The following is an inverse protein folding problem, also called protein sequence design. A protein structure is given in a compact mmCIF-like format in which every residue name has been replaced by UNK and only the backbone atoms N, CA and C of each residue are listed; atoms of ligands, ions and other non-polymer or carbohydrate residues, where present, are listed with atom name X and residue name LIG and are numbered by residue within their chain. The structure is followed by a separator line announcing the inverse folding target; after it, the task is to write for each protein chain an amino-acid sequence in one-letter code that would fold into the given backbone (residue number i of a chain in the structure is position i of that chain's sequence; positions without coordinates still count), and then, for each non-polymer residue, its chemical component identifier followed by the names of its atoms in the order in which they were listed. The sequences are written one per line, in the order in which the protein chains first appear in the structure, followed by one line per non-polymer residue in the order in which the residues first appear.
data_IF_021878960593
#
_entry.id   IF_021878960593
#
_cell.length_a   1.000
_cell.length_b   1.000
_cell.length_c   1.000
_cell.angle_alpha   90.00
_cell.angle_beta   90.00
_cell.angle_gamma   90.00
#
_symmetry.space_group_name_H-M   'P 1'
#
loop_
_entity.id
_entity.type
_entity.pdbx_description
1 polymer ?
#
# COMPACT_ATOMS: atom_id res chain seq x y z
N UNK A 1 -62.04 -23.61 7.74
CA UNK A 1 -61.38 -22.33 7.33
C UNK A 1 -60.67 -22.35 8.60
N UNK A 2 -59.26 -21.73 8.17
CA UNK A 2 -58.09 -21.47 9.18
C UNK A 2 -57.83 -22.22 10.28
N UNK A 3 -56.60 -23.13 10.47
CA UNK A 3 -55.61 -23.42 11.14
C UNK A 3 -54.76 -22.40 11.42
N UNK A 4 -54.58 -22.35 12.89
CA UNK A 4 -53.44 -20.83 12.94
C UNK A 4 -52.10 -21.79 13.53
N UNK A 5 -51.31 -21.92 12.95
CA UNK A 5 -49.91 -22.76 13.56
C UNK A 5 -48.91 -21.49 13.93
N UNK A 6 -48.93 -22.10 15.19
CA UNK A 6 -48.03 -21.05 16.13
C UNK A 6 -46.81 -21.34 16.15
N UNK A 7 -45.90 -20.32 15.52
CA UNK A 7 -44.52 -19.71 15.60
C UNK A 7 -43.68 -20.02 16.71
N UNK A 8 -42.93 -20.71 17.38
CA UNK A 8 -42.45 -20.95 18.89
C UNK A 8 -40.93 -19.99 18.44
N UNK A 9 -40.96 -19.09 18.72
CA UNK A 9 -39.76 -18.61 18.88
C UNK A 9 -38.82 -19.12 20.19
N UNK A 10 -37.90 -19.37 19.80
CA UNK A 10 -36.62 -20.26 20.44
C UNK A 10 -35.95 -18.87 21.54
N UNK A 11 -35.87 -18.28 22.36
CA UNK A 11 -35.04 -17.34 22.94
C UNK A 11 -33.96 -17.92 23.52
N UNK A 12 -32.91 -17.88 22.77
CA UNK A 12 -31.64 -18.41 23.63
C UNK A 12 -31.11 -17.36 24.61
N UNK A 13 -30.92 -17.37 25.56
CA UNK A 13 -30.68 -16.66 27.22
C UNK A 13 -29.19 -16.80 27.10
N UNK A 14 -28.81 -15.63 26.41
CA UNK A 14 -27.20 -15.28 26.59
C UNK A 14 -27.16 -15.01 28.49
N UNK A 15 -26.53 -15.55 29.57
CA UNK A 15 -26.12 -14.90 30.24
C UNK A 15 -24.74 -14.57 30.22
N UNK A 16 -25.15 -13.38 30.92
CA UNK A 16 -23.63 -12.25 30.74
C UNK A 16 -23.35 -11.71 32.15
N UNK A 17 -21.94 -12.83 32.53
CA UNK A 17 -21.66 -12.17 33.27
C UNK A 17 -20.51 -11.38 32.71
N UNK A 18 -20.90 -9.78 34.06
CA UNK A 18 -20.54 -8.84 33.73
C UNK A 18 -18.90 -8.93 34.01
N UNK A 19 -18.04 -8.90 33.74
CA UNK A 19 -16.44 -8.81 34.27
C UNK A 19 -15.42 -7.77 33.52
N UNK A 20 -15.21 -6.81 33.61
CA UNK A 20 -14.09 -6.04 32.92
C UNK A 20 -14.33 -5.13 31.51
N UNK A 21 -14.33 -3.85 31.80
CA UNK A 21 -13.66 -3.05 30.46
C UNK A 21 -12.37 -3.26 30.55
N UNK A 22 -12.29 -2.97 29.69
CA UNK A 22 -11.03 -2.35 28.70
C UNK A 22 -10.41 -2.26 27.13
N UNK A 23 -11.67 -2.30 26.61
CA UNK A 23 -12.16 -2.54 24.97
C UNK A 23 -13.35 -1.50 24.84
N UNK A 24 -13.03 -0.05 25.10
CA UNK A 24 -13.66 0.67 23.71
C UNK A 24 -13.20 0.75 22.39
N UNK A 25 -14.39 0.36 21.72
CA UNK A 25 -14.36 0.38 20.38
C UNK A 25 -15.26 1.81 19.76
N UNK A 26 -14.28 2.19 18.81
CA UNK A 26 -15.07 3.70 18.11
C UNK A 26 -15.70 3.88 17.33
N UNK A 27 -16.88 4.64 17.13
CA UNK A 27 -17.91 4.10 16.00
C UNK A 27 -17.65 5.88 15.42
N UNK A 28 -17.96 5.75 14.52
CA UNK A 28 -17.99 7.40 13.24
C UNK A 28 -19.01 7.51 13.02
N UNK A 29 -20.25 7.88 13.37
CA UNK A 29 -21.62 7.95 12.26
C UNK A 29 -21.13 8.96 10.89
N UNK A 30 -21.93 8.46 10.19
CA UNK A 30 -22.22 9.21 8.66
C UNK A 30 -22.43 10.93 9.58
N UNK A 31 -22.77 11.12 10.18
CA UNK A 31 -22.89 12.88 10.62
C UNK A 31 -21.95 13.34 11.00
N UNK A 32 -20.70 12.20 11.19
CA UNK A 32 -19.09 12.89 11.72
C UNK A 32 -19.63 12.56 13.73
N UNK A 33 -20.95 12.58 14.35
CA UNK A 33 -21.10 11.61 15.63
C UNK A 33 -19.81 10.17 16.22
N UNK A 34 -19.38 10.70 17.01
CA UNK A 34 -18.88 9.54 18.14
C UNK A 34 -19.06 8.86 18.86
N UNK A 35 -19.30 7.76 18.74
CA UNK A 35 -19.71 6.31 20.62
C UNK A 35 -18.57 6.31 20.33
N UNK A 36 -18.72 5.70 21.57
CA UNK A 36 -17.75 4.66 22.64
C UNK A 36 -18.56 3.50 23.22
N UNK A 37 -18.17 1.70 23.01
CA UNK A 37 -18.68 0.93 23.48
C UNK A 37 -17.91 0.07 23.02
N UNK A 38 -18.76 -1.56 23.01
CA UNK A 38 -17.84 -2.70 22.36
C UNK A 38 -19.03 -3.42 21.87
N UNK A 39 -18.79 -3.22 20.07
CA UNK A 39 -19.78 -3.65 19.10
C UNK A 39 -19.52 -5.97 18.91
N UNK A 40 -20.78 -6.11 19.69
CA UNK A 40 -20.49 -7.23 19.58
C UNK A 40 -21.54 -8.07 18.47
N UNK A 41 -22.12 -7.59 17.36
CA UNK A 41 -22.46 -7.84 16.15
C UNK A 41 -23.20 -7.26 15.49
N UNK A 42 -22.95 -7.94 13.97
CA UNK A 42 -24.04 -6.82 12.84
C UNK A 42 -24.73 -7.87 11.84
N UNK A 43 -25.64 -7.81 11.83
CA UNK A 43 -26.73 -8.76 10.96
C UNK A 43 -26.66 -8.54 9.95
N UNK A 44 -27.51 -9.14 9.50
CA UNK A 44 -27.60 -9.38 7.73
C UNK A 44 -27.96 -8.03 6.86
N UNK A 45 -28.97 -7.68 7.75
CA UNK A 45 -29.50 -6.23 7.58
C UNK A 45 -29.23 -5.11 7.81
N UNK A 46 -27.57 -5.73 8.17
CA UNK A 46 -26.52 -4.78 8.81
C UNK A 46 -26.78 -3.60 10.04
N UNK A 47 -27.82 -4.29 11.11
CA UNK A 47 -27.72 -3.63 12.34
C UNK A 47 -26.92 -4.00 13.24
N UNK A 48 -26.30 -2.69 13.56
CA UNK A 48 -24.83 -3.21 15.03
C UNK A 48 -25.44 -3.17 16.33
N UNK A 49 -24.81 -3.89 16.97
CA UNK A 49 -25.09 -3.63 18.62
C UNK A 49 -24.21 -3.30 19.29
N UNK A 50 -24.31 -2.33 19.67
CA UNK A 50 -23.51 -1.67 21.19
C UNK A 50 -23.53 -1.58 22.38
N UNK A 51 -22.98 -2.78 22.82
CA UNK A 51 -22.89 -2.48 23.97
C UNK A 51 -22.17 -1.32 25.00
N UNK A 52 -22.85 -0.69 25.75
CA UNK A 52 -22.09 0.71 26.35
C UNK A 52 -22.17 0.95 27.86
N UNK A 53 -21.71 1.40 28.59
CA UNK A 53 -21.47 1.69 29.94
C UNK A 53 -22.66 2.45 30.30
N UNK A 54 -23.15 2.83 29.24
CA UNK A 54 -24.54 4.41 29.47
C UNK A 54 -25.75 3.50 29.74
N UNK A 55 -26.25 2.68 29.28
CA UNK A 55 -27.47 1.71 29.14
C UNK A 55 -27.30 0.14 29.19
N UNK A 56 -28.30 0.13 29.92
CA UNK A 56 -28.45 -1.68 30.45
C UNK A 56 -28.59 -2.41 29.37
N UNK A 57 -29.23 -2.24 28.10
CA UNK A 57 -29.16 -2.83 27.27
C UNK A 57 -28.37 -2.60 25.95
N UNK A 58 -27.65 -3.41 24.90
CA UNK A 58 -27.22 -3.19 23.96
C UNK A 58 -28.17 -2.54 23.14
N UNK A 59 -27.45 -0.67 22.65
CA UNK A 59 -28.05 0.32 21.44
C UNK A 59 -27.98 -0.68 20.51
N UNK A 60 -28.78 -0.93 19.45
CA UNK A 60 -29.47 -1.11 18.08
C UNK A 60 -29.00 -0.05 17.19
N UNK A 61 -28.18 -0.02 16.56
CA UNK A 61 -27.86 1.27 15.35
C UNK A 61 -28.73 0.89 13.99
N UNK A 62 -29.26 1.82 13.03
CA UNK A 62 -29.71 1.30 12.27
C UNK A 62 -28.83 0.89 10.84
N UNK A 63 -29.21 -0.07 9.80
CA UNK A 63 -28.15 -0.21 8.86
C UNK A 63 -27.54 1.27 8.45
N UNK A 64 -26.45 1.34 7.80
CA UNK A 64 -25.78 2.48 7.28
C UNK A 64 -25.94 3.98 8.07
N UNK A 65 -26.09 3.32 9.32
CA UNK A 65 -26.09 4.87 10.15
C UNK A 65 -24.26 4.90 10.72
N UNK A 66 -23.67 4.20 10.49
CA UNK A 66 -22.36 4.37 10.94
C UNK A 66 -21.22 3.51 9.79
N UNK A 67 -20.74 4.32 9.99
CA UNK A 67 -19.69 4.70 8.82
C UNK A 67 -18.52 4.13 8.67
N UNK A 68 -17.77 3.77 10.40
CA UNK A 68 -17.01 3.33 10.55
C UNK A 68 -16.80 2.79 12.11
N UNK A 69 -16.39 1.47 12.41
CA UNK A 69 -15.36 1.26 13.51
C UNK A 69 -14.49 0.56 13.69
N UNK A 70 -13.68 1.64 14.29
CA UNK A 70 -12.01 1.46 14.89
C UNK A 70 -12.03 0.84 16.11
N UNK A 71 -12.04 -0.65 15.98
CA UNK A 71 -10.94 -1.28 16.80
C UNK A 71 -10.13 -1.08 17.81
N UNK A 72 -9.83 -0.89 19.12
CA UNK A 72 -8.86 -1.02 19.57
C UNK A 72 -7.85 -2.13 19.43
N UNK A 73 -7.18 -1.92 18.14
CA UNK A 73 -6.07 -2.99 18.09
C UNK A 73 -4.66 -2.91 19.22
N UNK A 74 -4.75 -4.60 19.40
CA UNK A 74 -3.54 -4.94 20.03
C UNK A 74 -2.47 -4.71 19.22
N UNK A 75 -0.82 -4.46 19.55
CA UNK A 75 0.00 -4.46 18.59
C UNK A 75 0.10 -5.77 17.68
N UNK A 76 0.28 -5.59 16.41
CA UNK A 76 0.21 -6.60 14.82
C UNK A 76 1.40 -7.67 15.43
N UNK A 77 1.01 -9.05 15.05
CA UNK A 77 1.94 -10.08 15.35
C UNK A 77 3.17 -9.99 14.24
N UNK A 78 4.30 -10.21 14.40
CA UNK A 78 5.68 -10.21 13.62
C UNK A 78 5.35 -10.80 12.02
N UNK A 79 4.36 -11.77 12.05
CA UNK A 79 4.64 -12.78 10.40
C UNK A 79 3.90 -11.72 9.37
N UNK A 80 4.71 -10.94 8.77
CA UNK A 80 4.46 -10.52 7.72
C UNK A 80 3.73 -11.37 6.54
N UNK A 81 2.37 -11.73 6.31
CA UNK A 81 2.22 -12.07 4.66
C UNK A 81 2.90 -11.64 3.64
N UNK A 82 3.50 -12.80 3.27
CA UNK A 82 4.58 -13.10 1.92
C UNK A 82 3.91 -12.76 0.55
N UNK A 83 2.40 -13.38 0.25
CA UNK A 83 1.62 -12.99 -0.53
C UNK A 83 0.05 -12.62 -0.37
N UNK A 84 -0.42 -11.67 -1.46
CA UNK A 84 -1.61 -11.21 -1.72
C UNK A 84 -2.29 -11.87 -2.51
N UNK A 85 -3.58 -12.03 -1.88
CA UNK A 85 -4.68 -12.72 -2.80
C UNK A 85 -5.64 -12.06 -3.06
N UNK A 86 -6.07 -11.63 -4.85
CA UNK A 86 -7.43 -10.98 -4.91
C UNK A 86 -8.19 -12.41 -5.00
N UNK A 87 -9.59 -12.12 -4.27
CA UNK A 87 -10.87 -12.93 -4.85
C UNK A 87 -11.91 -12.25 -5.86
N UNK A 88 -12.58 -13.08 -6.57
CA UNK A 88 -13.16 -13.26 -7.80
C UNK A 88 -14.03 -11.00 -7.38
N UNK A 89 -14.69 -11.65 -6.41
CA UNK A 89 -15.44 -10.37 -5.47
C UNK A 89 -14.59 -8.92 -5.50
N UNK A 90 -13.27 -9.12 -5.81
CA UNK A 90 -12.27 -7.78 -5.52
C UNK A 90 -11.86 -7.33 -3.60
N UNK A 91 -12.39 -8.69 -3.23
CA UNK A 91 -11.87 -9.24 -1.63
C UNK A 91 -10.39 -9.10 -1.85
N UNK A 92 -9.75 -8.70 -0.49
CA UNK A 92 -7.82 -8.73 -0.78
C UNK A 92 -7.37 -9.88 0.70
N UNK A 93 -6.96 -10.47 0.28
CA UNK A 93 -6.74 -12.07 1.51
C UNK A 93 -4.65 -12.03 2.02
N UNK A 94 -3.98 -10.78 2.46
CA UNK A 94 -2.59 -10.76 2.78
C UNK A 94 -2.22 -12.46 3.41
N UNK A 95 -1.64 -13.16 2.57
CA UNK A 95 -1.51 -14.87 3.28
C UNK A 95 -0.22 -15.72 3.33
N UNK A 96 0.08 -16.25 3.89
CA UNK A 96 1.13 -17.13 3.84
C UNK A 96 0.46 -18.41 2.96
N UNK A 97 1.20 -18.45 1.95
CA UNK A 97 0.74 -20.04 1.21
C UNK A 97 1.24 -21.54 1.74
N UNK A 98 0.74 -22.55 1.60
CA UNK A 98 1.18 -23.85 2.36
C UNK A 98 1.40 -24.87 1.08
N UNK A 99 0.25 -25.10 0.39
CA UNK A 99 0.00 -25.54 -1.03
C UNK A 99 -1.83 -25.24 -2.03
N UNK A 100 -1.41 -25.09 -3.24
CA UNK A 100 -2.13 -25.14 -4.11
C UNK A 100 -2.12 -26.64 -4.85
N UNK A 101 -3.03 -26.72 -5.15
CA UNK A 101 -3.99 -28.03 -6.11
C UNK A 101 -5.01 -27.50 -6.92
N UNK A 102 -5.43 -27.91 -7.88
CA UNK A 102 -6.39 -27.93 -8.78
C UNK A 102 -7.94 -27.72 -8.45
N UNK A 103 -7.62 -27.81 -6.60
CA UNK A 103 -9.74 -27.49 -6.05
C UNK A 103 -9.39 -26.47 -5.43
N UNK A 104 -8.08 -26.37 -4.92
CA UNK A 104 -8.24 -25.45 -3.19
C UNK A 104 -6.84 -24.48 -3.08
N UNK A 105 -6.38 -23.69 -2.60
CA UNK A 105 -5.43 -23.73 -2.04
C UNK A 105 -5.66 -23.31 -0.61
N UNK A 106 -4.76 -23.49 -0.05
CA UNK A 106 -4.29 -23.93 1.51
C UNK A 106 -3.33 -22.66 1.96
N UNK A 107 -3.79 -22.02 2.77
CA UNK A 107 -3.40 -20.76 3.28
C UNK A 107 -3.24 -20.96 4.64
N UNK A 108 -2.60 -19.74 5.27
CA UNK A 108 -2.07 -19.40 6.72
C UNK A 108 -2.31 -17.87 6.82
N UNK A 109 -3.32 -17.45 7.45
CA UNK A 109 -3.18 -15.70 7.94
C UNK A 109 -2.55 -15.66 9.50
N UNK A 110 -1.88 -14.55 9.56
CA UNK A 110 -1.39 -14.36 10.83
C UNK A 110 -3.41 -14.03 11.58
N UNK A 111 -4.22 -13.37 10.82
CA UNK A 111 -5.30 -13.24 11.49
C UNK A 111 -6.64 -13.87 11.70
N UNK A 112 -6.21 -14.75 10.91
CA UNK A 112 -6.99 -16.35 10.72
C UNK A 112 -6.62 -17.54 10.49
N UNK A 113 -5.17 -17.63 10.62
CA UNK A 113 -4.69 -19.43 11.00
C UNK A 113 -4.94 -19.70 9.68
N UNK A 114 -5.06 -21.06 9.61
CA UNK A 114 -4.81 -22.22 8.40
C UNK A 114 -6.53 -21.89 7.71
N UNK A 115 -6.30 -21.89 6.65
CA UNK A 115 -8.06 -22.16 6.26
C UNK A 115 -8.02 -22.16 4.71
N UNK A 116 -8.53 -22.69 3.86
CA UNK A 116 -8.97 -23.00 2.04
C UNK A 116 -9.78 -22.12 1.51
N UNK A 117 -9.48 -21.79 0.75
CA UNK A 117 -9.84 -21.38 -0.30
C UNK A 117 -10.01 -22.01 -1.41
N UNK A 118 -11.39 -22.07 -1.85
CA UNK A 118 -11.54 -22.63 -3.50
C UNK A 118 -11.46 -22.38 -4.46
N UNK A 119 -10.37 -22.60 -5.41
CA UNK A 119 -9.72 -22.19 -6.42
C UNK A 119 -10.42 -21.36 -7.34
N UNK A 120 -11.91 -21.69 -7.98
CA UNK A 120 -12.49 -21.20 -8.56
C UNK A 120 -13.01 -19.66 -8.23
N UNK A 121 -12.91 -19.07 -6.57
CA UNK A 121 -13.02 -17.87 -5.94
C UNK A 121 -11.79 -16.82 -6.10
N UNK A 122 -10.80 -17.82 -7.00
CA UNK A 122 -9.30 -16.99 -6.69
C UNK A 122 -9.55 -15.88 -8.07
N UNK A 123 -9.03 -14.63 -8.27
CA UNK A 123 -9.05 -14.01 -9.23
C UNK A 123 -7.69 -13.52 -9.40
N UNK A 124 -6.76 -13.61 -8.82
CA UNK A 124 -5.10 -13.67 -8.63
C UNK A 124 -4.56 -13.41 -6.98
N UNK A 125 -3.29 -13.87 -7.21
CA UNK A 125 -2.08 -13.95 -6.36
C UNK A 125 -0.78 -13.18 -7.06
N UNK A 126 -0.14 -12.53 -5.94
CA UNK A 126 1.08 -11.71 -5.86
C UNK A 126 1.87 -12.42 -4.76
N UNK A 127 2.91 -12.80 -5.41
CA UNK A 127 3.70 -13.63 -4.94
C UNK A 127 4.98 -12.48 -4.15
N UNK A 128 5.62 -12.93 -2.79
CA UNK A 128 6.28 -11.94 -2.58
C UNK A 128 6.00 -10.56 -2.50
N UNK A 129 4.75 -10.63 -1.93
CA UNK A 129 4.27 -8.98 -1.75
C UNK A 129 4.95 -8.54 -0.12
N UNK A 130 5.84 -7.85 0.03
CA UNK A 130 6.16 -7.17 0.82
C UNK A 130 5.69 -5.71 0.93
N UNK A 131 5.58 -5.63 1.90
CA UNK A 131 5.29 -4.42 2.03
C UNK A 131 6.35 -3.10 2.28
N UNK A 132 5.99 -2.77 0.66
CA UNK A 132 7.32 -1.45 0.62
C UNK A 132 8.74 -1.33 1.94
N UNK A 133 9.90 -1.91 1.53
CA UNK A 133 10.65 -1.72 2.13
C UNK A 133 10.83 -0.39 2.78
N UNK A 134 10.62 0.41 4.12
CA UNK A 134 11.04 1.73 4.29
C UNK A 134 12.36 1.12 4.79
N UNK A 135 13.44 2.30 3.69
CA UNK A 135 14.77 2.41 4.29
C UNK A 135 14.83 3.40 5.23
N UNK A 136 14.32 4.52 4.54
CA UNK A 136 14.83 5.93 5.65
C UNK A 136 13.19 6.64 5.76
N UNK A 137 12.79 7.13 7.38
CA UNK A 137 12.20 8.10 7.35
C UNK A 137 12.65 8.98 8.15
N UNK A 138 12.11 10.38 7.98
CA UNK A 138 13.14 11.61 8.59
C UNK A 138 13.15 12.89 8.05
N UNK A 139 13.34 14.19 8.50
CA UNK A 139 14.67 13.69 9.68
C UNK A 139 14.06 13.56 10.74
N UNK A 140 14.84 12.96 11.77
CA UNK A 140 15.09 12.59 12.86
C UNK A 140 16.00 13.50 13.95
N UNK A 141 16.64 13.65 13.14
CA UNK A 141 18.25 14.68 13.97
C UNK A 141 19.24 15.29 12.75
N UNK A 142 19.96 16.01 13.08
CA UNK A 142 20.66 16.67 12.06
C UNK A 142 21.87 15.86 12.13
N UNK A 143 22.57 15.25 12.93
CA UNK A 143 23.40 14.15 13.25
C UNK A 143 23.87 13.04 12.01
N UNK A 144 22.20 12.27 12.08
CA UNK A 144 22.53 11.45 10.87
C UNK A 144 22.47 11.93 9.36
N UNK A 145 22.75 13.18 9.00
CA UNK A 145 22.94 13.43 7.95
C UNK A 145 24.68 13.81 8.04
N UNK A 146 25.54 13.30 8.03
CA UNK A 146 26.73 14.04 8.05
C UNK A 146 26.91 12.77 6.92
N UNK A 147 28.31 13.08 5.97
CA UNK A 147 29.16 12.32 5.39
C UNK A 147 30.33 11.86 5.86
N UNK A 148 31.15 10.59 5.66
CA UNK A 148 32.25 10.47 6.03
C UNK A 148 33.23 11.81 5.65
N UNK A 149 32.99 12.11 4.64
CA UNK A 149 33.94 13.24 4.75
C UNK A 149 33.71 14.74 4.69
N UNK A 150 32.02 15.26 4.75
CA UNK A 150 31.95 16.80 5.14
C UNK A 150 30.33 16.57 6.29
N UNK A 151 30.60 17.08 7.29
CA UNK A 151 29.68 17.28 8.37
C UNK A 151 28.46 18.53 7.60
N UNK A 152 27.40 18.55 8.13
CA UNK A 152 26.09 18.48 7.69
C UNK A 152 26.58 20.82 8.06
N UNK A 153 26.47 21.29 7.51
CA UNK A 153 26.42 22.90 7.32
C UNK A 153 25.10 23.75 7.14
N UNK A 154 25.00 24.73 7.91
CA UNK A 154 23.49 25.63 7.92
C UNK A 154 22.28 25.08 8.47
N UNK A 155 22.49 23.92 8.08
CA UNK A 155 20.69 23.38 8.38
C UNK A 155 20.72 22.87 10.26
N UNK A 156 19.81 23.39 10.42
CA UNK A 156 19.42 23.05 11.58
C UNK A 156 17.99 22.18 12.04
N UNK A 157 18.13 21.11 13.03
CA UNK A 157 17.07 20.55 13.07
C UNK A 157 15.93 20.97 14.25
N UNK A 158 14.70 21.04 13.78
CA UNK A 158 13.16 21.82 14.17
C UNK A 158 12.00 21.01 14.08
N UNK A 159 11.03 20.42 14.82
CA UNK A 159 10.05 20.42 14.48
C UNK A 159 9.76 19.12 13.19
N UNK A 160 10.98 18.24 13.85
CA UNK A 160 10.89 16.95 12.40
C UNK A 160 11.35 17.40 10.65
N UNK A 161 11.41 18.58 10.91
CA UNK A 161 12.28 19.50 9.47
C UNK A 161 13.73 20.01 10.02
N UNK A 162 14.48 19.97 8.14
CA UNK A 162 15.42 20.65 8.56
C UNK A 162 15.42 21.83 7.81
N UNK A 163 15.69 23.11 8.76
CA UNK A 163 15.94 24.22 8.75
C UNK A 163 16.73 25.03 8.40
N UNK A 164 16.72 26.20 7.01
CA UNK A 164 17.73 26.55 7.19
C UNK A 164 17.57 28.75 6.84
N UNK A 165 18.34 29.61 7.30
CA UNK A 165 18.00 30.48 6.58
C UNK A 165 19.33 31.40 5.68
N UNK A 166 20.33 30.49 5.21
CA UNK A 166 21.09 30.90 4.75
C UNK A 166 22.01 29.61 4.01
N UNK A 167 22.65 29.87 3.24
CA UNK A 167 23.13 27.90 2.53
C UNK A 167 23.62 27.48 3.55
N UNK A 168 22.98 26.17 3.34
CA UNK A 168 23.13 24.89 3.95
C UNK A 168 23.31 23.44 3.02
N UNK A 169 23.91 22.56 3.39
CA UNK A 169 24.60 21.47 3.21
C UNK A 169 24.13 20.65 3.96
N UNK A 170 23.85 19.00 3.64
CA UNK A 170 23.49 17.51 4.13
C UNK A 170 23.66 16.74 3.37
N UNK A 171 24.34 15.62 4.11
CA UNK A 171 24.30 14.09 3.24
C UNK A 171 24.23 12.79 3.82
N UNK A 172 23.75 12.21 3.54
CA UNK A 172 23.47 10.36 4.15
C UNK A 172 23.19 9.53 3.05
N UNK A 173 24.00 8.71 3.30
CA UNK A 173 24.34 7.34 3.20
C UNK A 173 22.96 6.47 2.82
N UNK A 174 22.59 5.66 2.30
CA UNK A 174 21.51 4.69 1.67
C UNK A 174 21.53 3.30 1.96
N UNK A 175 21.13 2.35 1.99
CA UNK A 175 21.17 0.91 1.03
C UNK A 175 20.05 0.99 0.07
N UNK A 176 20.01 1.98 -0.82
CA UNK A 176 19.53 2.39 -2.37
C UNK A 176 19.38 1.09 -2.92
N UNK A 177 17.96 0.28 -3.05
CA UNK A 177 17.88 -1.02 -4.10
C UNK A 177 18.12 -0.16 -5.74
N UNK A 178 17.55 -0.93 -6.45
CA UNK A 178 17.28 -0.97 -7.91
C UNK A 178 15.76 -0.30 -8.11
N UNK A 179 15.03 -0.19 -7.69
CA UNK A 179 13.95 0.51 -8.10
C UNK A 179 13.51 1.23 -6.33
N UNK A 180 13.76 2.59 -6.11
CA UNK A 180 12.96 3.10 -4.91
C UNK A 180 12.04 4.40 -5.42
N UNK A 181 11.26 4.98 -4.26
CA UNK A 181 11.23 5.91 -3.91
C UNK A 181 11.44 7.15 -3.44
N UNK A 182 11.51 8.15 -4.12
CA UNK A 182 12.55 9.35 -2.78
C UNK A 182 11.13 10.55 -2.92
N UNK A 183 11.11 10.65 -1.10
CA UNK A 183 9.83 11.26 -1.36
C UNK A 183 10.21 12.59 -0.20
N UNK A 184 9.71 13.87 0.01
CA UNK A 184 10.12 14.68 0.36
C UNK A 184 8.84 15.70 0.42
N UNK A 185 8.72 16.92 1.00
CA UNK A 185 7.79 18.15 1.54
C UNK A 185 9.11 19.20 1.43
N UNK A 186 9.28 20.33 0.91
CA UNK A 186 9.69 21.01 0.67
C UNK A 186 8.85 23.14 1.17
N UNK A 187 9.13 23.65 2.26
CA UNK A 187 8.54 24.89 2.23
C UNK A 187 9.59 25.80 1.90
N UNK A 188 9.23 27.03 1.48
CA UNK A 188 10.08 28.28 1.15
C UNK A 188 8.88 29.59 1.79
N UNK A 189 9.98 30.91 1.93
CA UNK A 189 9.16 32.10 2.28
C UNK A 189 9.58 32.81 1.32
N UNK A 190 9.91 32.73 0.07
CA UNK A 190 10.54 33.76 -1.37
C UNK A 190 11.02 32.69 -2.41
N UNK A 191 11.89 32.22 -2.28
CA UNK A 191 12.58 31.11 -2.86
C UNK A 191 13.59 30.34 -3.13
N UNK A 192 13.05 28.64 -3.20
CA UNK A 192 13.13 27.61 -2.80
C UNK A 192 14.94 27.69 -3.28
N UNK A 193 15.05 28.33 -4.17
CA UNK A 193 16.82 27.58 -4.73
C UNK A 193 17.14 26.45 -3.80
N UNK A 194 16.46 25.40 -4.22
CA UNK A 194 16.54 23.74 -4.00
C UNK A 194 17.39 23.23 -4.19
N UNK A 195 18.43 21.97 -4.54
CA UNK A 195 19.01 20.97 -5.04
C UNK A 195 18.61 19.72 -4.03
N UNK A 196 18.33 18.67 -4.11
CA UNK A 196 18.75 17.43 -4.11
C UNK A 196 19.79 16.39 -4.76
N UNK A 197 20.50 16.52 -4.51
CA UNK A 197 20.87 15.21 -5.80
C UNK A 197 20.70 13.82 -4.73
N UNK A 198 20.64 12.57 -5.82
CA UNK A 198 20.17 11.17 -5.26
C UNK A 198 20.75 10.21 -6.68
N UNK A 199 21.06 9.25 -5.68
CA UNK A 199 21.65 8.20 -6.57
C UNK A 199 23.36 8.74 -6.48
N UNK A 200 23.67 9.26 -5.31
CA UNK A 200 25.18 10.09 -5.59
C UNK A 200 26.00 9.16 -4.82
N UNK A 201 27.68 8.67 -5.52
CA UNK A 201 28.29 8.23 -4.75
C UNK A 201 29.20 9.29 -3.69
N UNK A 202 28.48 10.51 -2.92
CA UNK A 202 29.14 10.87 -2.11
C UNK A 202 30.83 10.96 -2.58
N UNK A 203 31.14 11.41 -3.51
CA UNK A 203 32.71 11.50 -3.45
C UNK A 203 33.14 12.39 -3.19
N UNK A 204 34.38 12.44 -2.47
CA UNK A 204 34.92 13.48 -2.02
C UNK A 204 35.95 14.56 -2.62
N UNK A 205 36.01 13.93 -4.01
CA UNK A 205 36.59 14.95 -4.93
C UNK A 205 36.01 15.76 -5.75
N UNK A 206 36.10 17.07 -6.35
CA UNK A 206 35.07 17.73 -6.59
C UNK A 206 35.52 17.13 -8.52
N UNK A 207 35.56 15.78 -8.68
CA UNK A 207 35.69 15.34 -10.21
C UNK A 207 33.73 15.20 -10.46
N UNK A 208 33.19 15.47 -11.75
CA UNK A 208 32.07 14.75 -12.55
C UNK A 208 31.97 13.35 -12.08
N UNK A 209 30.57 13.30 -11.57
CA UNK A 209 30.43 12.09 -10.65
C UNK A 209 28.98 11.75 -11.29
N UNK A 210 28.76 10.24 -11.48
CA UNK A 210 27.25 9.94 -11.85
C UNK A 210 26.16 9.92 -10.67
N UNK A 211 25.22 10.90 -10.91
CA UNK A 211 24.48 11.19 -9.73
C UNK A 211 23.30 11.23 -11.24
N UNK A 212 22.22 11.58 -9.98
CA UNK A 212 20.77 12.93 -10.35
C UNK A 212 20.74 13.67 -9.71
N UNK A 213 20.37 14.90 -10.11
CA UNK A 213 20.16 16.40 -9.99
C UNK A 213 18.72 16.83 -9.51
N UNK A 214 18.09 16.69 -8.91
CA UNK A 214 16.69 17.89 -8.86
C UNK A 214 16.93 19.27 -8.41
N UNK A 215 16.79 20.15 -9.14
CA UNK A 215 16.91 21.62 -8.89
C UNK A 215 15.58 22.13 -8.98
N UNK A 216 15.18 23.02 -8.21
CA UNK A 216 14.19 23.91 -7.99
C UNK A 216 13.96 25.71 -7.73
N UNK A 217 13.92 26.58 -8.55
CA UNK A 217 13.90 27.56 -8.34
C UNK A 217 13.41 28.61 -9.60
N UNK A 218 13.45 30.00 -9.50
CA UNK A 218 12.72 30.77 -10.22
C UNK A 218 12.34 30.71 -11.54
N UNK A 219 13.81 30.54 -12.19
CA UNK A 219 14.94 31.04 -13.31
C UNK A 219 14.50 29.59 -13.97
N UNK A 220 14.08 28.48 -13.81
CA UNK A 220 14.39 27.34 -14.46
C UNK A 220 13.10 26.25 -14.08
N UNK A 221 12.18 26.65 -12.88
CA UNK A 221 11.13 26.20 -12.41
C UNK A 221 12.09 24.50 -11.84
N UNK A 222 11.38 23.50 -12.09
CA UNK A 222 11.43 22.29 -11.79
C UNK A 222 12.30 21.71 -12.60
N UNK A 223 13.35 20.81 -11.99
CA UNK A 223 13.96 20.28 -13.56
C UNK A 223 14.83 19.11 -12.55
N UNK A 224 15.12 17.97 -13.28
CA UNK A 224 15.55 16.51 -12.64
C UNK A 224 16.63 16.55 -13.99
N UNK A 225 17.95 16.67 -13.11
CA UNK A 225 19.49 16.36 -14.50
C UNK A 225 20.21 15.09 -14.39
N UNK A 226 20.92 14.23 -15.39
CA UNK A 226 21.83 13.58 -14.85
C UNK A 226 23.26 14.24 -14.76
N UNK A 227 23.76 14.13 -13.86
CA UNK A 227 25.22 14.70 -13.60
C UNK A 227 26.31 13.34 -14.24
N UNK A 228 27.37 13.55 -15.26
CA UNK A 228 27.79 12.16 -15.85
C UNK A 228 29.01 12.33 -15.70
N UNK A 229 30.22 11.14 -15.06
CA UNK A 229 31.40 11.47 -14.78
C UNK A 229 32.30 11.01 -16.19
N UNK A 230 31.30 10.73 -17.23
CA UNK A 230 32.23 10.50 -18.64
C UNK A 230 30.72 11.51 -19.85
N UNK A 231 31.65 12.05 -20.75
CA UNK A 231 30.96 12.48 -22.03
C UNK A 231 30.14 14.03 -21.49
N UNK A 232 28.83 14.18 -22.00
CA UNK A 232 28.09 15.27 -21.36
C UNK A 232 28.15 15.33 -20.22
N UNK A 233 28.30 16.00 -19.86
CA UNK A 233 28.58 16.48 -17.89
C UNK A 233 26.94 16.19 -17.36
N UNK A 234 26.08 17.24 -18.30
CA UNK A 234 24.67 17.26 -17.13
C UNK A 234 23.68 17.48 -18.92
N UNK A 235 22.72 16.64 -18.38
CA UNK A 235 22.03 16.22 -19.51
C UNK A 235 20.31 16.54 -18.87
N UNK A 236 19.14 17.01 -19.20
CA UNK A 236 17.81 16.93 -18.78
C UNK A 236 17.89 15.01 -19.35
N UNK A 237 16.97 15.25 -17.98
CA UNK A 237 16.24 13.44 -18.06
C UNK A 237 14.70 14.30 -17.76
N UNK A 238 13.88 15.10 -16.87
CA UNK A 238 12.84 15.76 -16.31
C UNK A 238 13.37 17.51 -16.63
N UNK A 239 12.90 18.41 -17.51
CA UNK A 239 12.37 19.77 -17.04
C UNK A 239 10.63 20.05 -17.57
N UNK A 240 10.98 20.92 -16.37
CA UNK A 240 9.42 21.04 -16.07
C UNK A 240 9.83 22.93 -15.65
N UNK A 241 10.06 23.67 -16.94
CA UNK A 241 10.12 25.05 -17.21
C UNK A 241 9.09 26.22 -16.64
N UNK A 242 7.91 25.50 -16.63
CA UNK A 242 6.45 25.91 -16.47
C UNK A 242 5.93 25.70 -14.83
N UNK A 243 6.80 25.05 -14.35
CA UNK A 243 6.66 24.55 -12.73
C UNK A 243 7.57 25.85 -11.97
N UNK A 244 7.27 26.60 -11.64
CA UNK A 244 7.63 27.71 -10.96
C UNK A 244 7.64 27.74 -9.50
N UNK A 245 8.31 28.50 -8.76
CA UNK A 245 7.35 28.59 -7.45
C UNK A 245 6.18 29.06 -6.78
N UNK A 246 6.22 30.46 -7.70
CA UNK A 246 5.01 31.08 -7.66
C UNK A 246 3.95 30.36 -7.99
N UNK A 247 3.81 29.24 -8.87
CA UNK A 247 2.21 28.22 -8.87
C UNK A 247 2.32 27.91 -7.63
N UNK A 248 2.91 27.64 -6.58
CA UNK A 248 2.50 26.32 -5.31
C UNK A 248 2.01 27.12 -4.72
N UNK A 249 0.54 27.38 -3.86
CA UNK A 249 0.26 27.74 -3.01
C UNK A 249 0.81 27.36 -1.64
N UNK A 250 1.12 28.33 -0.25
CA UNK A 250 1.50 28.42 0.97
C UNK A 250 2.99 27.96 0.58
N UNK A 251 3.88 28.50 -0.89
CA UNK A 251 5.14 27.96 -0.87
C UNK A 251 5.59 26.92 -0.46
N UNK A 252 4.66 26.10 -0.97
CA UNK A 252 5.00 24.31 -0.20
C UNK A 252 4.57 23.15 -1.67
N UNK A 253 5.95 22.53 -1.57
CA UNK A 253 5.94 21.30 -2.42
C UNK A 253 5.86 19.96 -1.78
N UNK A 254 4.98 19.25 -2.01
CA UNK A 254 5.59 17.72 -1.99
C UNK A 254 5.73 17.21 -3.18
N UNK A 255 7.11 16.44 -2.83
CA UNK A 255 7.58 16.00 -4.20
C UNK A 255 7.76 14.00 -3.99
N UNK A 256 7.62 13.53 -4.80
CA UNK A 256 8.26 12.01 -4.71
C UNK A 256 8.64 11.66 -6.54
N UNK A 257 9.75 11.18 -6.50
CA UNK A 257 10.57 10.52 -7.12
C UNK A 257 10.31 9.29 -7.46
N UNK A 258 10.11 8.35 -8.45
CA UNK A 258 10.37 7.08 -8.55
C UNK A 258 11.18 6.77 -9.42
N UNK A 259 12.71 5.61 -9.14
CA UNK A 259 13.68 5.93 -9.74
C UNK A 259 13.60 4.29 -10.26
N UNK A 260 13.96 3.86 -11.55
CA UNK A 260 13.90 2.49 -11.54
C UNK A 260 15.18 2.35 -12.71
N UNK A 261 16.12 2.02 -11.92
CA UNK A 261 17.91 1.99 -12.56
C UNK A 261 18.08 1.21 -13.46
N UNK A 262 17.13 0.16 -13.39
CA UNK A 262 16.88 -1.30 -14.62
C UNK A 262 16.70 -0.88 -15.72
N UNK A 263 15.38 0.04 -15.89
CA UNK A 263 14.79 0.82 -16.99
C UNK A 263 15.31 2.04 -17.44
N UNK A 264 16.37 2.65 -16.29
CA UNK A 264 16.71 4.04 -16.73
C UNK A 264 15.79 4.75 -16.68
N UNK A 265 14.62 4.82 -15.70
CA UNK A 265 13.47 5.72 -15.91
C UNK A 265 13.14 6.58 -14.49
N UNK A 266 12.94 7.54 -14.72
CA UNK A 266 12.34 8.42 -13.75
C UNK A 266 11.11 8.51 -13.93
N UNK A 267 10.09 8.86 -12.76
CA UNK A 267 8.94 9.20 -12.82
C UNK A 267 8.33 9.87 -11.51
N UNK A 268 8.26 11.35 -11.84
CA UNK A 268 8.38 12.60 -10.71
C UNK A 268 6.53 12.81 -10.98
N UNK A 269 6.07 13.22 -9.29
CA UNK A 269 4.63 13.25 -8.83
C UNK A 269 5.25 14.36 -7.99
N UNK A 270 4.24 15.41 -7.76
CA UNK A 270 3.85 16.86 -7.15
C UNK A 270 2.66 16.77 -6.50
N UNK A 271 3.16 17.29 -5.72
CA UNK A 271 1.51 16.86 -4.63
C UNK A 271 0.34 15.75 -4.62
N UNK A 272 1.20 14.70 -5.12
CA UNK A 272 0.74 13.30 -4.76
C UNK A 272 -0.73 12.60 -6.65
N UNK A 273 0.20 13.67 -7.07
CA UNK A 273 -0.59 13.82 -8.83
C UNK A 273 0.88 13.37 -9.86
N UNK A 274 0.55 12.26 -10.19
CA UNK A 274 1.78 11.89 -12.03
C UNK A 274 1.96 13.43 -12.42
N UNK A 275 3.25 13.58 -12.55
CA UNK A 275 3.49 14.71 -13.41
C UNK A 275 3.84 14.39 -14.42
N UNK A 276 5.40 13.88 -14.86
CA UNK A 276 5.97 13.10 -15.69
C UNK A 276 6.90 12.07 -15.42
N UNK A 277 7.35 11.48 -16.92
CA UNK A 277 8.24 10.70 -16.78
C UNK A 277 9.76 10.84 -17.73
N UNK A 278 11.06 10.48 -17.33
CA UNK A 278 12.15 10.91 -17.66
C UNK A 278 13.09 9.85 -18.17
N UNK A 279 13.57 9.16 -19.15
CA UNK A 279 14.40 8.40 -19.80
C UNK A 279 16.13 9.05 -19.23
N UNK A 280 16.66 8.45 -18.75
CA UNK A 280 18.29 8.39 -18.66
C UNK A 280 19.17 8.87 -19.84
N UNK A 281 19.28 9.60 -20.23
CA UNK A 281 20.17 9.93 -21.41
C UNK A 281 21.42 9.61 -21.94
N UNK A 282 22.02 8.54 -20.30
CA UNK A 282 23.55 8.18 -20.36
C UNK A 282 23.45 6.62 -20.56
N UNK A 283 22.00 5.73 -20.85
CA UNK A 283 21.43 4.49 -20.77
C UNK A 283 21.40 3.42 -19.98
N UNK A 284 22.47 3.81 -19.08
CA UNK A 284 23.08 3.57 -17.36
C UNK A 284 22.56 4.62 -16.13
N UNK A 285 22.05 3.97 -15.65
CA UNK A 285 21.24 4.54 -14.37
C UNK A 285 22.62 5.14 -13.16
N UNK A 286 22.75 6.07 -12.54
CA UNK A 286 23.51 5.77 -11.88
C UNK A 286 23.60 5.23 -10.22
N UNK A 287 24.77 4.61 -10.02
CA UNK A 287 24.77 3.27 -8.92
C UNK A 287 25.08 3.90 -7.15
N UNK A 288 25.36 5.57 -7.20
CA UNK A 288 25.28 5.66 -5.90
C UNK A 288 24.42 5.49 -4.90
N UNK A 289 24.47 5.94 -4.13
CA UNK A 289 23.72 5.10 -2.47
C UNK A 289 23.69 6.57 -1.57
N UNK A 290 24.04 7.35 -2.01
CA UNK A 290 23.56 8.74 -1.44
C UNK A 290 22.76 9.60 -1.86
N UNK A 291 22.36 10.38 -0.74
CA UNK A 291 21.34 11.98 -0.78
C UNK A 291 21.82 12.97 -0.22
N UNK A 292 22.27 14.37 -0.81
CA UNK A 292 22.39 15.04 -0.28
C UNK A 292 21.72 16.53 -1.00
N UNK A 293 21.51 17.01 0.69
CA UNK A 293 20.62 18.33 0.07
C UNK A 293 21.52 19.74 0.34
N UNK A 294 21.04 20.66 -0.50
CA UNK A 294 21.38 22.04 -0.47
C UNK A 294 20.20 22.98 -0.86
N UNK A 295 20.05 23.58 0.44
CA UNK A 295 19.39 24.94 0.16
C UNK A 295 19.97 26.01 0.15
N UNK A 296 19.91 26.76 -0.66
CA UNK A 296 20.16 28.34 -1.22
C UNK A 296 18.81 29.68 -0.85
N UNK A 297 18.71 29.47 0.07
CA UNK A 297 17.50 30.63 0.59
C UNK A 297 18.27 31.50 0.17
N UNK A 298 17.44 32.85 -0.03
CA UNK A 298 17.67 34.33 0.11
C UNK A 298 17.76 34.02 1.42
N UNK A 299 19.06 35.14 2.07
CA UNK A 299 19.33 35.08 3.21
C UNK A 299 18.74 36.00 4.02
N UNK A 300 18.18 35.14 5.12
CA UNK A 300 17.38 35.59 6.10
C UNK A 300 15.54 34.92 5.82
N UNK A 301 15.68 34.49 4.92
CA UNK A 301 14.37 33.62 4.65
C UNK A 301 14.57 32.61 4.72
N UNK A 302 13.66 32.10 5.52
CA UNK A 302 13.46 30.57 5.45
C UNK A 302 13.33 29.66 4.73
N UNK A 303 14.02 28.22 4.81
CA UNK A 303 13.52 27.40 3.77
C UNK A 303 13.44 26.17 4.65
N UNK A 304 12.87 25.05 4.66
CA UNK A 304 12.33 23.90 5.06
C UNK A 304 12.02 22.76 4.56
N UNK A 305 12.91 22.09 4.74
CA UNK A 305 12.50 20.12 4.11
C UNK A 305 12.23 19.29 5.32
N UNK A 306 11.52 18.45 4.95
CA UNK A 306 10.47 17.37 5.66
C UNK A 306 9.77 16.19 5.20
N UNK A 307 9.81 15.31 5.97
CA UNK A 307 8.83 14.04 5.52
C UNK A 307 9.28 13.53 4.54
N UNK A 308 11.10 13.52 4.64
CA UNK A 308 12.35 12.83 3.94
C UNK A 308 11.53 11.56 3.78
N UNK A 309 11.05 10.33 2.93
CA UNK A 309 10.96 9.06 3.23
C UNK A 309 11.59 8.67 1.74
N UNK A 310 12.21 7.14 1.90
CA UNK A 310 12.54 6.25 1.02
C UNK A 310 12.21 5.34 0.96
N UNK A 311 11.66 4.84 0.13
CA UNK A 311 11.20 2.85 -0.05
C UNK A 311 11.80 2.35 -1.12
N UNK A 312 11.86 0.93 -1.10
CA UNK A 312 11.83 0.08 -2.08
C UNK A 312 10.85 0.64 -2.42
N UNK A 313 10.51 0.21 -4.04
CA UNK A 313 8.98 0.52 -4.48
C UNK A 313 9.19 -0.61 -6.04
N UNK A 314 7.86 -1.31 -5.53
CA UNK A 314 7.97 -2.34 -6.57
C UNK A 314 6.31 -2.33 -7.10
N UNK A 315 5.86 -1.46 -8.11
CA UNK A 315 4.75 -1.28 -8.98
C UNK A 315 4.16 -2.52 -9.96
N UNK A 316 5.09 -3.27 -10.25
CA UNK A 316 5.26 -4.61 -11.35
C UNK A 316 3.64 -4.98 -10.61
N UNK A 317 3.46 -5.54 -8.87
CA UNK A 317 2.32 -6.32 -8.82
C UNK A 317 1.31 -5.24 -9.41
N UNK A 318 0.83 -3.55 -8.98
CA UNK A 318 -0.26 -2.74 -9.10
C UNK A 318 -0.84 -2.83 -10.54
N UNK A 319 0.07 -2.51 -11.50
CA UNK A 319 0.39 -2.62 -13.01
C UNK A 319 -0.13 -3.78 -13.33
N UNK A 320 0.53 -5.22 -13.16
CA UNK A 320 0.35 -6.27 -13.54
C UNK A 320 -1.79 -6.41 -12.94
N UNK A 321 -2.44 -5.78 -11.95
CA UNK A 321 -3.60 -6.12 -11.83
C UNK A 321 -4.36 -5.02 -12.40
N UNK A 322 -3.71 -3.91 -13.35
CA UNK A 322 -4.72 -2.98 -14.13
C UNK A 322 -4.41 -2.71 -15.21
N UNK A 323 -3.82 -4.10 -15.93
CA UNK A 323 -3.34 -4.06 -17.47
C UNK A 323 -4.80 -5.53 -18.28
N UNK A 324 -4.93 -5.22 -18.82
CA UNK A 324 -5.82 -6.08 -19.69
C UNK A 324 -4.82 -7.58 -20.38
N UNK A 325 -5.46 -8.17 -19.22
CA UNK A 325 -5.31 -10.05 -19.14
C UNK A 325 -5.62 -10.53 -20.88
N UNK A 326 -5.90 -10.43 -21.36
CA UNK A 326 -5.95 -11.08 -22.77
C UNK A 326 -7.88 -11.86 -22.75
N UNK A 327 -7.13 -12.95 -22.53
CA UNK A 327 -8.03 -14.52 -22.18
C UNK A 327 -8.15 -14.88 -20.85
N UNK A 328 -9.07 -15.05 -20.48
CA UNK A 328 -9.71 -14.80 -18.80
C UNK A 328 -9.45 -16.52 -18.41
N UNK A 329 -10.07 -17.62 -19.77
CA UNK A 329 -10.56 -19.10 -19.55
C UNK A 329 -9.06 -19.38 -19.26
N UNK A 330 -7.69 -19.50 -19.23
CA UNK A 330 -6.77 -20.17 -18.90
C UNK A 330 -6.38 -19.57 -17.47
N UNK A 331 -5.31 -19.82 -16.65
CA UNK A 331 -4.64 -19.28 -15.97
C UNK A 331 -3.39 -18.69 -16.89
N UNK A 332 -2.84 -17.70 -16.26
CA UNK A 332 -1.66 -16.95 -16.85
C UNK A 332 -0.80 -16.60 -15.75
N UNK A 333 0.65 -16.60 -15.88
CA UNK A 333 1.52 -16.20 -15.18
C UNK A 333 2.04 -14.95 -15.50
N UNK A 334 2.62 -13.65 -14.53
CA UNK A 334 3.85 -13.14 -14.74
C UNK A 334 5.21 -13.34 -14.18
N UNK A 335 6.27 -13.32 -14.46
CA UNK A 335 7.70 -13.47 -14.03
C UNK A 335 7.88 -11.92 -13.98
N UNK A 336 9.29 -12.12 -12.60
CA UNK A 336 9.80 -10.41 -12.36
C UNK A 336 10.41 -10.07 -13.25
N UNK A 337 10.88 -10.78 -14.28
CA UNK A 337 11.43 -10.10 -15.71
C UNK A 337 10.16 -9.61 -16.60
N UNK A 338 9.03 -9.53 -16.52
CA UNK A 338 7.67 -9.45 -17.07
C UNK A 338 7.54 -10.23 -18.39
N UNK A 339 8.08 -11.60 -18.37
CA UNK A 339 7.35 -12.43 -19.13
C UNK A 339 6.13 -12.87 -19.29
N UNK A 340 5.78 -13.61 -20.16
CA UNK A 340 3.89 -13.86 -19.85
C UNK A 340 3.80 -15.01 -20.51
N UNK A 341 3.51 -15.83 -19.34
CA UNK A 341 3.03 -16.87 -19.96
C UNK A 341 1.59 -17.44 -19.41
N UNK A 342 0.39 -17.82 -20.30
CA UNK A 342 -0.29 -19.04 -20.62
C UNK A 342 -0.62 -20.01 -20.25
N UNK A 343 -1.84 -20.75 -19.64
CA UNK A 343 -1.92 -22.06 -19.31
C UNK A 343 -2.52 -22.67 -18.15
N UNK A 344 -1.94 -23.47 -17.37
CA UNK A 344 -2.10 -24.01 -16.12
C UNK A 344 -1.51 -24.38 -14.75
N UNK A 345 -1.50 -23.24 -13.86
CA UNK A 345 -0.74 -23.59 -12.53
C UNK A 345 -1.44 -25.20 -12.01
N UNK A 346 -0.50 -26.27 -12.38
CA UNK A 346 -0.75 -27.08 -11.79
C UNK A 346 -0.73 -27.50 -10.29
N UNK A 347 0.49 -27.02 -9.70
CA UNK A 347 0.45 -27.20 -8.09
C UNK A 347 1.52 -25.88 -7.74
N UNK A 348 1.31 -25.80 -6.18
CA UNK A 348 2.11 -24.76 -5.50
C UNK A 348 2.45 -25.51 -4.19
N UNK A 349 3.73 -25.85 -3.89
CA UNK A 349 4.68 -26.81 -2.66
C UNK A 349 5.54 -26.21 -2.20
N UNK A 350 5.14 -25.72 -1.04
CA UNK A 350 6.49 -25.35 -0.11
C UNK A 350 7.46 -26.10 -0.07
N UNK A 351 9.13 -25.61 0.17
CA UNK A 351 9.63 -26.77 0.32
C UNK A 351 11.10 -25.55 1.38
N UNK A 352 12.22 -26.21 1.53
CA UNK A 352 12.88 -25.36 2.68
C UNK A 352 13.59 -23.86 1.60
N UNK A 353 13.37 -24.20 0.62
CA UNK A 353 13.93 -22.74 -0.10
C UNK A 353 12.70 -21.75 -0.48
N UNK A 354 11.48 -22.05 -0.51
CA UNK A 354 10.37 -20.91 -0.28
C UNK A 354 9.24 -22.29 -1.64
N UNK A 355 8.71 -21.23 -1.87
CA UNK A 355 7.62 -21.91 -2.95
C UNK A 355 7.95 -22.44 -4.31
N UNK A 356 7.79 -23.89 -4.53
CA UNK A 356 7.64 -24.23 -6.17
C UNK A 356 6.42 -24.33 -6.78
N UNK A 357 6.28 -23.84 -7.90
CA UNK A 357 5.31 -23.59 -8.54
C UNK A 357 5.48 -24.39 -9.72
N UNK A 358 4.76 -25.46 -10.41
CA UNK A 358 4.45 -25.92 -11.69
C UNK A 358 3.31 -25.18 -12.42
N UNK A 359 3.82 -24.93 -13.77
CA UNK A 359 2.98 -24.58 -14.49
C UNK A 359 3.01 -24.60 -16.11
N UNK A 360 2.11 -25.31 -16.28
CA UNK A 360 1.71 -26.22 -17.36
C UNK A 360 1.53 -25.25 -18.72
N UNK A 361 2.55 -24.56 -19.46
CA UNK A 361 2.46 -23.63 -20.28
C UNK A 361 2.08 -24.27 -21.76
N UNK A 362 1.37 -23.37 -22.21
CA UNK A 362 0.43 -23.68 -23.21
C UNK A 362 1.41 -23.86 -24.64
N UNK A 363 2.58 -23.42 -24.56
CA UNK A 363 3.68 -23.78 -25.74
C UNK A 363 4.85 -24.84 -25.22
N UNK A 364 4.51 -25.59 -24.53
CA UNK A 364 5.48 -26.56 -24.17
C UNK A 364 4.85 -28.08 -23.28
N UNK A 365 5.24 -29.18 -23.55
CA UNK A 365 4.75 -30.55 -23.33
C UNK A 365 4.85 -30.60 -21.67
N UNK A 366 6.26 -30.05 -20.96
CA UNK A 366 6.70 -30.39 -20.10
C UNK A 366 6.26 -29.45 -19.29
N UNK A 367 5.39 -29.34 -17.36
CA UNK A 367 5.45 -28.15 -17.10
C UNK A 367 6.87 -27.51 -16.82
N UNK A 368 6.96 -26.56 -16.90
CA UNK A 368 7.78 -25.45 -15.97
C UNK A 368 7.72 -25.40 -14.42
N UNK A 369 8.73 -25.84 -13.84
CA UNK A 369 8.83 -25.85 -12.06
C UNK A 369 9.89 -24.26 -12.45
N UNK A 370 9.43 -23.33 -11.22
CA UNK A 370 9.47 -21.70 -11.28
C UNK A 370 9.67 -22.09 -9.22
N UNK A 371 10.41 -21.32 -9.36
CA UNK A 371 10.32 -20.34 -7.55
C UNK A 371 9.53 -19.38 -7.53
N UNK A 372 9.31 -18.93 -5.95
CA UNK A 372 8.51 -17.71 -6.10
C UNK A 372 9.26 -16.28 -6.23
N UNK A 373 10.54 -16.57 -6.21
CA UNK A 373 11.72 -15.40 -7.04
C UNK A 373 11.82 -15.16 -8.26
N UNK A 374 10.76 -16.25 -9.28
CA UNK A 374 11.23 -15.87 -10.54
C UNK A 374 9.51 -15.41 -10.71
N UNK A 375 8.61 -15.71 -10.10
CA UNK A 375 6.69 -15.54 -10.38
C UNK A 375 6.48 -13.85 -9.83
N UNK A 376 6.04 -12.81 -10.05
CA UNK A 376 5.25 -11.85 -9.84
C UNK A 376 3.75 -12.19 -9.64
N UNK A 377 3.26 -12.43 -10.49
CA UNK A 377 1.68 -12.35 -10.55
C UNK A 377 1.30 -13.57 -11.16
N UNK A 378 0.54 -14.06 -10.92
CA UNK A 378 -0.83 -15.12 -10.89
C UNK A 378 -2.02 -14.69 -10.93
N UNK A 379 -2.19 -15.21 -12.27
CA UNK A 379 -4.03 -14.84 -12.50
C UNK A 379 -4.89 -16.16 -13.01
N UNK A 380 -5.75 -16.50 -11.92
CA UNK A 380 -6.68 -17.56 -12.40
C UNK A 380 -7.40 -17.22 -13.20
N UNK A 381 -7.60 -18.62 -13.68
CA UNK A 381 -8.98 -18.81 -15.27
C UNK A 381 -10.33 -18.38 -14.02
N UNK A 382 -10.81 -17.79 -14.78
CA UNK A 382 -12.41 -17.65 -14.67
C UNK A 382 -13.59 -18.29 -15.46
N UNK A 383 -14.21 -18.73 -14.24
CA UNK A 383 -15.15 -19.51 -15.42
C UNK A 383 -16.26 -18.37 -14.97
N UNK A 384 -16.85 -18.28 -16.59
CA UNK A 384 -18.06 -17.38 -16.89
C UNK A 384 -19.09 -17.22 -16.10
N UNK A 385 -19.34 -17.36 -14.90
CA UNK A 385 -20.09 -17.02 -13.48
C UNK A 385 -20.88 -16.13 -13.66
N UNK A 386 -21.61 -15.80 -13.82
CA UNK A 386 -22.65 -14.11 -13.80
C UNK A 386 -22.94 -14.30 -12.04
N UNK A 387 -21.83 -13.89 -11.99
CA UNK A 387 -21.80 -13.63 -9.95
C UNK A 387 -22.35 -12.20 -9.91
N UNK A 388 -23.96 -12.41 -10.47
CA UNK A 388 -24.36 -10.99 -9.83
C UNK A 388 -24.21 -10.73 -8.34
N UNK A 389 -23.33 -10.20 -7.77
CA UNK A 389 -23.11 -9.74 -6.47
C UNK A 389 -24.21 -8.88 -6.74
N UNK A 390 -25.54 -9.23 -5.53
CA UNK A 390 -26.60 -8.72 -5.17
C UNK A 390 -26.21 -7.22 -4.49
N UNK A 391 -25.78 -6.31 -4.59
CA UNK A 391 -26.02 -5.04 -4.60
C UNK A 391 -26.36 -4.33 -2.86
N UNK A 392 -26.22 -5.31 -1.66
CA UNK A 392 -26.66 -5.85 -0.51
C UNK A 392 -25.89 -5.10 -0.03
N UNK A 393 -26.14 -3.59 1.20
CA UNK A 393 -24.92 -2.88 1.84
C UNK A 393 -23.88 -3.85 2.92
N UNK A 394 -22.58 -3.97 2.34
CA UNK A 394 -21.78 -4.78 2.26
C UNK A 394 -20.72 -3.77 3.41
N UNK A 395 -20.76 -4.22 4.90
CA UNK A 395 -19.54 -3.56 5.29
C UNK A 395 -18.80 -4.65 5.09
N UNK A 396 -17.40 -4.08 5.53
CA UNK A 396 -15.89 -4.09 5.01
C UNK A 396 -15.11 -4.38 6.69
N UNK A 397 -14.59 -5.44 6.74
CA UNK A 397 -13.57 -5.77 7.59
C UNK A 397 -11.98 -5.38 6.72
N UNK A 398 -11.71 -4.74 7.45
CA UNK A 398 -10.60 -4.08 7.23
C UNK A 398 -9.17 -5.01 7.83
N UNK A 399 -8.43 -5.74 7.73
CA UNK A 399 -7.48 -6.55 7.99
C UNK A 399 -6.06 -5.89 7.85
N UNK A 400 -5.07 -5.74 9.07
CA UNK A 400 -3.88 -5.62 9.17
C UNK A 400 -3.22 -6.34 7.56
N UNK A 401 -2.24 -5.64 6.87
CA UNK A 401 -1.59 -5.76 5.94
C UNK A 401 -2.39 -5.37 5.17
N UNK A 402 -3.22 -4.93 4.65
CA UNK A 402 -4.32 -4.10 3.75
C UNK A 402 -5.04 -4.84 3.10
N UNK A 403 -5.50 -5.63 3.98
CA UNK A 403 -6.31 -7.24 3.75
C UNK A 403 -8.04 -6.56 3.62
N UNK A 404 -8.69 -6.99 2.93
CA UNK A 404 -10.02 -6.35 2.92
C UNK A 404 -11.42 -7.41 2.75
N UNK A 405 -11.82 -7.66 3.50
CA UNK A 405 -12.96 -8.75 3.37
C UNK A 405 -14.39 -7.86 3.48
N UNK A 406 -15.49 -7.97 2.80
CA UNK A 406 -16.79 -8.11 2.41
C UNK A 406 -17.29 -8.97 3.10
N UNK A 407 -18.34 -8.80 4.00
CA UNK A 407 -18.95 -9.73 4.90
C UNK A 407 -20.78 -9.38 5.03
N UNK A 408 -21.31 -10.56 5.50
CA UNK A 408 -22.78 -10.71 5.18
C UNK A 408 -23.12 -10.45 7.09
N UNK A 409 -22.29 -11.10 7.86
CA UNK A 409 -22.81 -11.04 9.58
C UNK A 409 -21.23 -10.88 10.07
N UNK A 410 -21.69 -10.30 10.87
CA UNK A 410 -20.42 -10.70 12.52
C UNK A 410 -20.75 -10.65 13.79
N UNK A 411 -20.23 -11.44 14.73
CA UNK A 411 -20.60 -11.50 15.76
C UNK A 411 -19.14 -11.56 16.15
N UNK A 412 -18.47 -10.34 17.47
CA UNK A 412 -17.69 -9.79 18.01
C UNK A 412 -17.51 -10.75 19.34
N UNK A 413 -16.59 -11.18 19.55
CA UNK A 413 -15.99 -11.85 21.21
C UNK A 413 -14.55 -10.85 21.17
N UNK A 414 -14.21 -11.63 22.49
CA UNK A 414 -12.68 -10.28 22.85
C UNK A 414 -11.74 -10.74 21.85
N UNK A 415 -11.64 -12.33 21.81
CA UNK A 415 -10.50 -12.47 21.04
C UNK A 415 -10.71 -12.82 19.43
N UNK A 416 -12.23 -12.80 19.42
CA UNK A 416 -12.03 -13.73 17.70
C UNK A 416 -13.45 -12.60 17.34
N UNK A 417 -13.31 -12.17 15.98
CA UNK A 417 -14.73 -12.10 15.15
C UNK A 417 -14.94 -13.79 14.23
N UNK A 418 -16.38 -13.65 14.36
CA UNK A 418 -17.05 -14.63 13.55
C UNK A 418 -17.71 -14.35 12.35
N UNK A 419 -17.39 -14.42 11.09
CA UNK A 419 -17.76 -13.31 10.03
C UNK A 419 -18.23 -14.56 9.38
N UNK A 420 -19.69 -13.91 8.66
CA UNK A 420 -19.77 -14.81 7.42
C UNK A 420 -19.52 -14.29 5.80
N UNK A 421 -18.75 -14.73 5.05
CA UNK A 421 -18.02 -14.26 3.94
C UNK A 421 -18.60 -14.27 2.82
N UNK A 422 -18.72 -14.03 1.58
CA UNK A 422 -20.06 -14.59 0.64
C UNK A 422 -19.56 -15.47 -0.30
N UNK A 423 -18.26 -15.66 -0.81
CA UNK A 423 -17.27 -16.63 -1.29
C UNK A 423 -16.64 -17.99 -0.57
N UNK A 424 -16.16 -17.61 0.46
CA UNK A 424 -15.60 -18.44 1.74
C UNK A 424 -15.77 -19.19 2.58
N UNK A 425 -17.19 -18.74 2.85
CA UNK A 425 -18.29 -19.21 4.15
C UNK A 425 -18.04 -18.36 5.30
N UNK A 426 -17.85 -19.41 6.61
CA UNK A 426 -18.03 -19.00 7.58
C UNK A 426 -16.12 -18.80 8.06
N UNK A 427 -15.94 -17.66 8.73
CA UNK A 427 -14.44 -17.32 8.80
C UNK A 427 -14.41 -17.17 10.50
N UNK A 428 -13.37 -17.14 11.13
CA UNK A 428 -13.57 -16.96 12.48
C UNK A 428 -11.78 -16.06 12.54
N UNK A 429 -11.54 -15.02 12.60
CA UNK A 429 -10.67 -14.04 12.67
C UNK A 429 -10.10 -13.89 13.80
N UNK A 430 -9.07 -13.64 14.37
CA UNK A 430 -8.57 -12.86 15.66
C UNK A 430 -8.67 -11.46 16.06
N UNK A 431 -9.04 -11.58 16.56
CA UNK A 431 -9.45 -9.49 16.92
C UNK A 431 -8.41 -8.48 16.82
N UNK A 432 -7.26 -9.06 17.00
CA UNK A 432 -5.95 -8.28 16.44
C UNK A 432 -5.70 -8.08 15.37
N UNK A 433 -6.22 -9.19 14.31
CA UNK A 433 -6.29 -8.76 13.01
C UNK A 433 -6.55 -7.98 12.12
N UNK A 434 -7.78 -7.46 13.08
CA UNK A 434 -8.93 -6.65 11.94
C UNK A 434 -8.21 -4.89 12.51
N UNK A 435 -8.04 -3.97 11.83
CA UNK A 435 -8.04 -2.76 12.19
C UNK A 435 -8.87 -2.28 12.20
N UNK A 436 -10.55 -2.12 11.17
CA UNK A 436 -11.67 -1.32 10.99
C UNK A 436 -12.56 -2.30 10.25
N UNK A 437 -14.04 -2.13 11.31
CA UNK A 437 -15.01 -1.91 10.32
C UNK A 437 -15.51 -0.78 9.71
N UNK A 438 -15.59 -1.01 7.97
CA UNK A 438 -16.37 0.26 7.03
C UNK A 438 -17.54 -0.36 6.55
N UNK A 439 -18.74 0.88 6.08
CA UNK A 439 -20.05 0.60 5.46
C UNK A 439 -19.47 0.82 4.06
N UNK A 440 -19.35 0.06 3.27
CA UNK A 440 -19.49 0.50 1.91
C UNK A 440 -21.04 0.64 1.37
N UNK A 441 -20.69 1.66 0.59
CA UNK A 441 -21.82 2.53 0.13
C UNK A 441 -21.75 2.30 -1.63
N UNK A 442 -22.50 1.75 -2.36
CA UNK A 442 -22.81 1.08 -3.90
C UNK A 442 -22.10 2.68 -4.51
N UNK A 443 -22.63 3.94 -3.95
CA UNK A 443 -22.62 4.75 -4.87
C UNK A 443 -21.07 5.57 -4.65
N UNK A 444 -20.16 5.30 -4.14
CA UNK A 444 -18.54 5.74 -4.05
C UNK A 444 -17.87 5.17 -5.00
N UNK A 445 -18.35 3.99 -5.82
CA UNK A 445 -17.25 3.08 -7.02
C UNK A 445 -17.97 4.45 -7.87
N UNK A 446 -18.79 5.02 -8.45
CA UNK A 446 -19.15 5.54 -9.28
C UNK A 446 -18.28 6.72 -9.16
N UNK A 447 -18.13 7.68 -8.12
CA UNK A 447 -17.35 8.83 -8.47
C UNK A 447 -15.87 8.82 -8.99
N UNK A 448 -15.04 7.58 -8.47
CA UNK A 448 -13.86 7.05 -8.76
C UNK A 448 -13.89 7.11 -10.06
N UNK A 449 -14.44 6.39 -11.03
CA UNK A 449 -14.81 6.03 -12.83
C UNK A 449 -14.89 7.27 -13.21
N UNK A 450 -15.61 8.45 -12.78
CA UNK A 450 -16.18 9.57 -13.72
C UNK A 450 -14.91 10.69 -13.66
N UNK A 451 -13.83 10.78 -12.55
CA UNK A 451 -12.45 11.37 -12.47
C UNK A 451 -11.52 11.17 -13.34
N UNK A 452 -11.98 9.89 -13.96
CA UNK A 452 -10.89 9.00 -14.86
C UNK A 452 -10.99 9.11 -16.15
N UNK A 453 -12.45 9.51 -16.72
CA UNK A 453 -12.69 10.08 -18.15
C UNK A 453 -13.02 11.41 -18.67
N UNK A 454 -12.61 11.87 -17.84
CA UNK A 454 -12.67 13.47 -18.15
C UNK A 454 -10.95 14.47 -18.27
#
# INVERSE_FOLDING_TARGET
MQTSDSFKWFLILCLWSSSGILRADKLILKSNARLTGTVSSISEKGVIALASEIASQPVLLKPGVVQKVEFSSLEPHSDSASTLIELINGDILPVTIDNLNEKELVVRTSSAGDFKIPRHVLKSMQLRYHKEKVIYRGPQKITEWISDNEDARGWKFSDNSFTTDDSAFASKKFELPLKFSLKFKLKWQESPNFQINFADPLSSDSKPTDRYMMIFNDNKGLEIKRESSKGNRHQAVILLPRRIPADYPENKLDVEILVDRKASLLELRLNGEPETKGIDPAGQAPTGNGVSLYGEPQTGKEQSISDIEIREFDNAAARHLSENRGDEKSDSLISRDEDRWSGSLLSIKTNPEGLALSFKSDFQDEPLELSENEVSTIFFAQIDQETKTEKENEYALRLVENGVLRVKTCTFSDDFITAQHPLLGMLKINRSGVSALEWISSQQETQQKEKTEE
#
